data_IF_122313041761
#
_entry.id   IF_122313041761
#
_cell.length_a   1.000
_cell.length_b   1.000
_cell.length_c   1.000
_cell.angle_alpha   90.00
_cell.angle_beta   90.00
_cell.angle_gamma   90.00
#
_symmetry.space_group_name_H-M   'P 1'
#
loop_
_entity.id
_entity.type
_entity.pdbx_description
1 polymer ?
#
# COMPACT_ATOMS: atom_id res chain seq x y z
N UNK A 1 -6.75 9.71 -20.02
CA UNK A 1 -6.31 8.66 -20.83
C UNK A 1 -4.87 8.20 -19.80
N UNK A 2 -4.81 7.59 -18.64
CA UNK A 2 -4.57 7.04 -17.67
C UNK A 2 -3.31 6.17 -18.21
N UNK A 3 -2.08 6.00 -18.12
CA UNK A 3 -1.06 5.14 -18.76
C UNK A 3 -1.19 4.19 -17.45
N UNK A 4 -1.61 3.19 -17.50
CA UNK A 4 -1.73 1.95 -16.83
C UNK A 4 -0.34 1.33 -17.21
N UNK A 5 1.24 2.12 -16.90
CA UNK A 5 2.28 1.43 -17.15
C UNK A 5 2.27 0.48 -16.58
N UNK A 6 2.41 -1.00 -17.58
CA UNK A 6 2.61 -2.39 -17.30
C UNK A 6 4.08 -2.09 -16.85
N UNK A 7 4.31 -1.29 -15.92
CA UNK A 7 5.43 -1.65 -15.05
C UNK A 7 5.46 -3.03 -14.53
N UNK A 8 7.19 -3.36 -14.48
CA UNK A 8 7.97 -4.67 -14.22
C UNK A 8 7.64 -5.04 -13.21
N UNK A 9 7.78 -6.26 -12.28
CA UNK A 9 7.90 -6.44 -10.81
C UNK A 9 8.72 -5.57 -10.18
N UNK A 10 10.19 -5.16 -10.89
CA UNK A 10 11.13 -4.58 -10.68
C UNK A 10 10.71 -3.30 -10.85
N UNK A 11 10.36 -2.45 -11.46
CA UNK A 11 9.79 -1.61 -11.05
C UNK A 11 8.64 -0.78 -10.06
N UNK A 12 7.79 -1.97 -9.76
CA UNK A 12 6.99 -2.21 -8.75
C UNK A 12 7.42 -1.78 -7.65
N UNK A 13 8.21 -2.94 -7.28
CA UNK A 13 9.54 -3.16 -6.46
C UNK A 13 10.25 -1.72 -5.26
N UNK A 14 10.84 -1.10 -7.10
CA UNK A 14 11.31 0.24 -6.85
C UNK A 14 10.45 1.32 -6.64
N UNK A 15 9.29 1.74 -6.93
CA UNK A 15 8.17 2.13 -6.49
C UNK A 15 7.49 2.09 -4.96
N UNK A 16 7.69 0.91 -4.57
CA UNK A 16 7.30 0.40 -3.18
C UNK A 16 7.02 1.11 -2.57
N UNK A 17 7.91 1.83 -1.94
CA UNK A 17 8.05 3.30 -0.54
C UNK A 17 7.14 3.79 -1.13
N UNK A 18 7.14 4.58 -2.44
CA UNK A 18 6.20 5.46 -2.60
C UNK A 18 4.40 4.59 -2.28
N UNK A 19 4.33 3.47 -2.60
CA UNK A 19 2.76 2.99 -2.67
C UNK A 19 2.59 2.88 -1.14
N UNK A 20 3.51 2.53 -0.35
CA UNK A 20 3.60 2.57 0.66
C UNK A 20 3.63 4.09 1.84
N UNK A 21 3.94 4.99 0.96
CA UNK A 21 3.73 6.41 1.58
C UNK A 21 2.57 6.79 0.95
N UNK A 22 2.20 6.23 0.12
CA UNK A 22 0.56 7.25 -0.34
C UNK A 22 -0.22 6.44 0.42
N UNK A 23 -0.16 5.31 1.03
CA UNK A 23 -1.31 4.08 1.57
C UNK A 23 -1.26 5.05 3.10
N UNK A 24 0.25 5.38 3.63
CA UNK A 24 -0.26 5.87 5.11
C UNK A 24 -0.86 7.26 4.69
N UNK A 25 -0.51 8.06 4.08
CA UNK A 25 -1.11 9.70 3.44
C UNK A 25 -2.90 8.92 3.58
N UNK A 26 -3.62 8.16 2.56
CA UNK A 26 -5.06 7.61 2.84
C UNK A 26 -5.30 7.23 4.03
N UNK A 27 -4.69 6.49 4.68
CA UNK A 27 -4.97 6.14 6.50
C UNK A 27 -4.92 6.92 7.16
N UNK A 28 -4.03 8.12 7.07
CA UNK A 28 -3.93 9.42 8.23
C UNK A 28 -5.28 10.39 7.57
N UNK A 29 -5.95 10.41 6.52
CA UNK A 29 -7.25 10.84 5.76
C UNK A 29 -8.28 10.39 6.30
N UNK A 30 -7.97 8.98 7.24
CA UNK A 30 -9.27 8.55 7.78
C UNK A 30 -10.06 7.61 6.16
N UNK A 31 -9.50 7.50 5.30
CA UNK A 31 -9.75 6.64 4.03
C UNK A 31 -10.60 4.97 4.48
N UNK A 32 -11.67 4.86 4.69
CA UNK A 32 -11.84 3.60 4.80
C UNK A 32 -11.09 2.40 4.16
N UNK A 33 -11.30 0.96 4.29
CA UNK A 33 -10.50 0.21 3.73
C UNK A 33 -11.03 -0.26 2.09
N UNK A 34 -11.91 0.39 2.04
CA UNK A 34 -13.02 0.14 0.78
C UNK A 34 -12.12 0.77 -0.53
N UNK A 35 -12.44 2.36 0.25
CA UNK A 35 -11.28 3.39 -0.93
C UNK A 35 -10.23 2.49 -1.25
N UNK A 36 -8.75 2.27 0.01
CA UNK A 36 -8.03 2.21 -0.08
C UNK A 36 -7.85 0.48 -0.85
N UNK A 37 -8.40 -0.05 -0.94
CA UNK A 37 -8.41 -1.75 -1.67
C UNK A 37 -8.68 -1.37 -3.35
N UNK A 38 -9.77 -0.34 -3.65
CA UNK A 38 -10.38 0.46 -4.93
C UNK A 38 -8.85 1.50 -5.77
N UNK A 39 -7.67 1.81 -4.61
CA UNK A 39 -6.64 2.74 -4.95
C UNK A 39 -5.50 1.81 -6.03
N UNK A 40 -4.90 2.08 -6.87
CA UNK A 40 -4.27 1.69 -7.62
C UNK A 40 -2.72 1.06 -6.94
N UNK A 41 -2.49 1.78 -5.71
CA UNK A 41 -1.54 1.55 -5.08
C UNK A 41 -1.47 0.06 -3.76
N UNK A 42 -2.86 0.26 -3.96
CA UNK A 42 -3.18 -1.39 -3.57
C UNK A 42 -3.46 -2.52 -4.12
N UNK A 43 -3.57 -2.16 -5.51
CA UNK A 43 -3.95 -3.39 -6.47
C UNK A 43 -1.86 -3.93 -6.78
N UNK A 44 -1.17 -2.81 -6.97
CA UNK A 44 -0.22 -2.65 -7.04
C UNK A 44 0.88 -3.67 -5.71
N UNK A 45 0.62 -3.98 -4.84
CA UNK A 45 1.42 -3.68 -3.84
C UNK A 45 0.43 -5.60 -3.92
N UNK A 46 -0.59 -5.97 -3.98
CA UNK A 46 -1.18 -7.08 -4.39
C UNK A 46 -0.76 -7.81 -5.15
N UNK A 47 -0.57 -7.51 -6.54
CA UNK A 47 0.56 -7.97 -7.54
C UNK A 47 1.76 -7.98 -6.80
N UNK A 48 2.57 -6.94 -6.24
CA UNK A 48 3.85 -7.64 -5.71
C UNK A 48 3.58 -8.81 -5.06
N UNK A 49 2.50 -9.32 -3.90
CA UNK A 49 3.01 -10.38 -3.43
C UNK A 49 2.31 -11.17 -4.10
N UNK A 50 1.53 -11.38 -4.88
CA UNK A 50 1.20 -12.36 -6.02
C UNK A 50 2.63 -12.99 -6.35
N UNK A 51 2.96 -11.95 -6.91
CA UNK A 51 4.30 -12.39 -8.12
C UNK A 51 5.27 -12.73 -6.81
N UNK A 52 5.66 -12.16 -5.75
CA UNK A 52 6.54 -12.71 -5.04
C UNK A 52 6.26 -12.69 -3.34
N UNK A 53 5.62 -13.58 -3.04
CA UNK A 53 4.53 -14.19 -1.28
C UNK A 53 5.59 -14.22 -0.32
N UNK A 54 7.04 -14.82 -0.90
CA UNK A 54 7.84 -14.80 0.29
C UNK A 54 8.63 -13.30 0.44
N UNK A 55 8.71 -12.48 -0.29
CA UNK A 55 9.22 -10.95 -0.43
C UNK A 55 8.46 -10.23 0.16
N UNK A 56 6.71 -9.86 -0.23
CA UNK A 56 5.75 -8.70 0.10
C UNK A 56 4.76 -9.41 1.38
N UNK A 57 4.58 -8.85 1.80
CA UNK A 57 3.23 -8.56 2.79
C UNK A 57 1.77 -8.59 1.94
N UNK A 58 1.24 -9.38 2.28
CA UNK A 58 -0.49 -8.72 1.68
C UNK A 58 -0.75 -7.37 2.50
N UNK A 59 -1.04 -6.37 1.20
CA UNK A 59 -1.50 -5.46 1.40
C UNK A 59 -2.64 -4.62 2.87
N UNK A 60 -3.42 -5.81 3.26
CA UNK A 60 -4.14 -5.82 4.51
C UNK A 60 -3.24 -5.73 5.35
N UNK A 61 -2.68 -7.10 5.72
CA UNK A 61 -1.51 -6.62 6.91
C UNK A 61 -0.79 -5.19 6.66
N UNK A 62 -0.28 -4.67 5.77
CA UNK A 62 0.37 -3.63 6.06
C UNK A 62 -0.75 -2.40 6.15
N UNK A 63 -1.80 -2.53 5.60
CA UNK A 63 -2.96 -1.71 6.12
C UNK A 63 -3.45 -1.89 7.62
N UNK A 64 -3.61 -2.99 8.30
CA UNK A 64 -4.00 -3.58 9.58
C UNK A 64 -2.52 -2.36 10.34
N UNK A 65 -0.81 -3.02 9.78
CA UNK A 65 -0.22 -2.56 10.68
C UNK A 65 -0.38 -0.90 10.84
N UNK A 66 -0.13 -0.37 9.56
CA UNK A 66 -0.43 0.79 9.78
C UNK A 66 -1.48 1.88 10.45
N UNK A 67 -2.77 1.02 10.58
CA UNK A 67 -3.12 1.43 11.32
C UNK A 67 -3.09 1.76 12.74
N UNK A 68 -2.96 0.71 13.31
CA UNK A 68 -2.27 0.20 14.83
C UNK A 68 -0.85 1.11 15.14
N UNK A 69 0.25 1.22 14.16
CA UNK A 69 0.61 2.72 14.10
C UNK A 69 0.57 3.78 14.47
N UNK A 70 -0.53 4.34 13.68
CA UNK A 70 -1.03 5.72 13.39
C UNK A 70 -1.78 5.77 14.61
N UNK A 71 -2.28 4.83 15.56
CA UNK A 71 -2.63 4.79 16.91
C UNK A 71 -2.01 5.25 18.22
N UNK A 72 -0.40 5.29 17.89
CA UNK A 72 0.13 5.51 18.54
C UNK A 72 1.77 6.86 18.94
N UNK A 73 0.57 7.80 18.86
CA UNK A 73 1.11 9.01 19.09
C UNK A 73 -0.50 9.61 19.95
N UNK A 74 -0.71 9.85 20.67
CA UNK A 74 -0.50 10.78 22.05
C UNK A 74 0.54 10.58 22.85
N UNK A 75 2.09 11.17 23.12
CA UNK A 75 2.46 11.84 24.02
C UNK A 75 3.24 12.94 24.01
N UNK A 76 2.33 14.27 24.52
CA UNK A 76 3.13 15.11 24.61
C UNK A 76 4.74 15.35 24.71
#
# INVERSE_FOLDING_TARGET
>A
MTMEATLTIGELEAKYFMYCKAMRTMVSEGRSTQEIERSLCWHRMALLHRSLPAQYKAPDHLLLSLRRCQSITPLD
#
